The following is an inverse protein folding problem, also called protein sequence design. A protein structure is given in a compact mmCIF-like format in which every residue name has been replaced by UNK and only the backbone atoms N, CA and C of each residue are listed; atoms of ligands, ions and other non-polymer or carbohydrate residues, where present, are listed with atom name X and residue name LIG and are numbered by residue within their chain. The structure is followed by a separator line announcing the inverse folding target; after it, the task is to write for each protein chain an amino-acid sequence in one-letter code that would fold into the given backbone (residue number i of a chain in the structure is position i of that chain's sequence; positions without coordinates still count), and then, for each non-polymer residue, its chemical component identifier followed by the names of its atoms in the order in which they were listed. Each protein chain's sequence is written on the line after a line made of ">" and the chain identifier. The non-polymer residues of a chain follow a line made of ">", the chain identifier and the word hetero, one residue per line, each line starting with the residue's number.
data_IF_332029340679
#
_entry.id   IF_332029340679
#
_cell.length_a   1.000
_cell.length_b   1.000
_cell.length_c   1.000
_cell.angle_alpha   90.00
_cell.angle_beta   90.00
_cell.angle_gamma   90.00
#
_symmetry.space_group_name_H-M   'P 1'
#
loop_
_entity.id
_entity.type
_entity.pdbx_description
1 polymer ?
#
# COMPACT_ATOMS: atom_id res chain seq x y z
N UNK A 1 -9.07 -3.40 -12.36
CA UNK A 1 -10.28 -4.24 -12.18
C UNK A 1 -10.08 -3.32 -10.89
N UNK A 2 -10.55 -1.56 -10.58
CA UNK A 2 -10.29 -1.23 -9.20
C UNK A 2 -10.53 0.58 -9.77
N UNK A 3 -11.37 1.46 -9.22
CA UNK A 3 -12.18 2.69 -10.15
C UNK A 3 -12.35 3.05 -8.68
N UNK A 4 -12.57 4.62 -8.78
CA UNK A 4 -13.17 5.06 -8.82
C UNK A 4 -13.14 7.03 -9.26
N UNK A 5 -14.11 6.98 -10.27
CA UNK A 5 -14.79 8.63 -10.43
C UNK A 5 -16.76 8.19 -10.37
N UNK A 6 -16.98 9.28 -10.77
CA UNK A 6 -18.62 9.74 -10.45
C UNK A 6 -19.59 9.08 -11.72
N UNK A 7 -18.84 9.00 -13.10
CA UNK A 7 -19.67 9.04 -14.39
C UNK A 7 -19.10 8.28 -15.50
N UNK A 8 -17.53 8.49 -15.58
CA UNK A 8 -16.89 7.73 -16.78
C UNK A 8 -15.98 7.44 -16.43
N UNK A 9 -15.03 6.15 -16.53
CA UNK A 9 -14.04 5.46 -15.92
C UNK A 9 -13.51 3.89 -16.42
N UNK A 10 -12.29 3.60 -16.11
CA UNK A 10 -12.43 2.51 -17.14
C UNK A 10 -11.39 1.01 -16.30
N UNK A 11 -11.48 0.20 -16.44
CA UNK A 11 -11.01 -1.29 -15.87
C UNK A 11 -9.84 -1.71 -17.11
N UNK A 12 -8.59 -1.81 -16.09
CA UNK A 12 -7.59 -2.28 -17.22
C UNK A 12 -7.37 -4.07 -16.92
N UNK A 13 -7.94 -4.61 -17.93
CA UNK A 13 -7.70 -5.78 -17.56
C UNK A 13 -6.22 -6.37 -18.38
N UNK A 14 -5.53 -7.08 -17.56
CA UNK A 14 -3.72 -7.37 -18.10
C UNK A 14 -3.55 -7.98 -19.65
N UNK A 15 -2.31 -6.55 -19.95
CA UNK A 15 -2.39 -6.48 -21.25
C UNK A 15 -1.53 -7.92 -21.51
N UNK A 16 -2.07 -8.91 -22.63
CA UNK A 16 -1.17 -10.27 -22.89
C UNK A 16 -0.19 -9.80 -24.09
N UNK A 17 0.33 -9.45 -24.36
CA UNK A 17 1.59 -9.23 -25.21
C UNK A 17 2.29 -10.86 -25.60
N UNK A 18 2.16 -11.53 -26.29
CA UNK A 18 2.90 -12.09 -27.12
C UNK A 18 4.19 -12.08 -27.89
N UNK A 19 5.04 -11.70 -27.26
CA UNK A 19 6.50 -11.75 -27.64
C UNK A 19 7.21 -13.02 -27.03
N UNK A 20 6.75 -14.20 -27.73
CA UNK A 20 7.70 -15.44 -26.90
C UNK A 20 7.33 -15.15 -25.66
N UNK A 21 6.16 -15.85 -24.87
CA UNK A 21 5.44 -16.35 -23.71
C UNK A 21 5.96 -15.80 -22.12
N UNK A 22 6.00 -14.79 -22.63
CA UNK A 22 6.93 -13.01 -21.39
C UNK A 22 5.24 -12.06 -21.62
N UNK A 23 4.73 -12.03 -20.21
CA UNK A 23 3.57 -11.30 -20.04
C UNK A 23 3.83 -10.05 -18.98
N UNK A 24 3.09 -9.21 -18.93
CA UNK A 24 3.61 -8.37 -17.79
C UNK A 24 1.79 -7.63 -17.56
N UNK A 25 1.76 -7.28 -16.68
CA UNK A 25 0.65 -6.50 -16.21
C UNK A 25 1.18 -4.88 -15.17
N UNK A 26 0.50 -4.08 -15.53
CA UNK A 26 0.46 -2.80 -14.82
C UNK A 26 -0.90 -2.43 -14.33
N UNK A 27 -0.67 -1.50 -12.87
CA UNK A 27 -1.25 -1.12 -12.43
C UNK A 27 -1.47 -0.12 -11.84
N UNK A 28 -2.51 1.10 -11.63
CA UNK A 28 -2.20 2.36 -11.16
C UNK A 28 -3.83 3.08 -10.74
N UNK A 29 -3.77 3.08 -9.26
CA UNK A 29 -4.85 4.48 -8.91
C UNK A 29 -4.79 5.87 -9.39
N UNK A 30 -3.40 6.18 -10.00
CA UNK A 30 -3.18 7.62 -10.78
C UNK A 30 -2.73 6.94 -12.53
N UNK A 31 -3.23 6.99 -13.26
CA UNK A 31 -2.82 6.39 -14.61
C UNK A 31 -2.02 7.87 -15.19
N UNK A 32 -2.07 9.06 -14.95
CA UNK A 32 -1.37 10.04 -15.82
C UNK A 32 -0.30 9.39 -15.90
N UNK A 33 0.86 9.06 -14.98
CA UNK A 33 2.37 8.50 -15.43
C UNK A 33 2.48 7.35 -16.15
N UNK A 34 1.57 6.04 -16.21
CA UNK A 34 1.46 5.14 -17.15
C UNK A 34 1.05 5.43 -18.38
N UNK A 35 0.49 6.27 -18.62
CA UNK A 35 -0.13 7.19 -20.28
C UNK A 35 0.93 7.81 -20.74
N UNK A 36 1.55 8.52 -19.57
CA UNK A 36 2.91 9.71 -20.47
C UNK A 36 4.28 8.54 -20.67
N UNK A 37 4.04 7.13 -19.25
CA UNK A 37 5.00 6.56 -19.76
C UNK A 37 5.00 6.06 -21.45
N UNK A 38 3.91 5.85 -21.46
CA UNK A 38 3.34 4.98 -23.22
C UNK A 38 3.12 6.00 -23.75
N UNK A 39 3.61 7.10 -24.04
CA UNK A 39 3.32 8.32 -24.58
C UNK A 39 1.69 8.46 -25.46
N UNK A 40 0.88 8.13 -24.65
CA UNK A 40 -0.69 8.27 -24.58
C UNK A 40 -1.31 9.44 -24.18
N UNK A 41 -2.46 10.14 -24.70
CA UNK A 41 -3.03 11.18 -24.29
C UNK A 41 -4.30 10.96 -23.31
N UNK A 42 -4.09 11.89 -21.89
CA UNK A 42 -4.54 11.52 -20.67
C UNK A 42 -5.88 11.59 -21.07
N UNK A 43 -6.31 12.52 -21.61
CA UNK A 43 -7.98 12.89 -21.87
C UNK A 43 -8.40 12.51 -23.42
N UNK A 44 -9.12 11.62 -23.50
CA UNK A 44 -9.88 11.35 -24.95
C UNK A 44 -11.44 11.18 -24.79
N UNK A 45 -12.10 12.26 -24.75
CA UNK A 45 -13.58 12.15 -24.47
C UNK A 45 -14.13 11.74 -26.08
N UNK A 46 -13.71 11.78 -26.67
CA UNK A 46 -13.81 10.77 -27.79
C UNK A 46 -13.91 9.18 -27.61
N UNK A 47 -13.34 9.24 -26.75
CA UNK A 47 -13.47 7.16 -26.52
C UNK A 47 -13.93 6.99 -25.25
N UNK A 48 -15.18 6.49 -25.30
CA UNK A 48 -16.61 5.79 -24.87
C UNK A 48 -16.35 4.21 -24.96
N UNK A 49 -16.02 3.69 -25.93
CA UNK A 49 -15.86 2.32 -25.69
C UNK A 49 -14.90 1.71 -24.74
N UNK A 50 -14.66 0.59 -24.32
CA UNK A 50 -13.93 -0.41 -23.42
C UNK A 50 -13.07 -0.91 -24.35
N UNK A 51 -13.59 -1.47 -24.89
CA UNK A 51 -12.82 -2.54 -26.17
C UNK A 51 -11.96 -1.82 -27.14
N UNK A 52 -12.15 -0.20 -27.68
CA UNK A 52 -11.20 0.55 -28.36
C UNK A 52 -10.08 0.96 -27.68
N UNK A 53 -10.45 1.70 -26.18
CA UNK A 53 -9.65 1.77 -25.33
C UNK A 53 -8.79 0.79 -25.06
N UNK A 54 -9.04 -0.45 -24.71
CA UNK A 54 -8.19 -1.50 -24.57
C UNK A 54 -7.30 -1.79 -25.92
N UNK A 55 -7.76 -1.86 -26.89
CA UNK A 55 -6.85 -2.01 -28.47
C UNK A 55 -5.87 -1.10 -28.56
N UNK A 56 -6.00 -0.01 -27.99
CA UNK A 56 -5.01 1.20 -27.64
C UNK A 56 -3.56 1.38 -26.71
N UNK A 57 -4.36 0.76 -25.33
CA UNK A 57 -3.49 0.50 -24.48
C UNK A 57 -2.82 -1.05 -24.75
N UNK A 58 -3.10 -1.96 -25.43
CA UNK A 58 -2.79 -2.96 -25.70
C UNK A 58 -1.59 -3.28 -26.90
N UNK A 59 -1.92 -2.29 -27.94
CA UNK A 59 -0.92 -1.79 -29.06
C UNK A 59 0.30 -0.97 -28.52
N UNK A 60 -0.28 0.13 -27.33
CA UNK A 60 1.03 0.99 -27.14
C UNK A 60 2.16 0.29 -26.19
N UNK A 61 1.19 -0.83 -25.00
CA UNK A 61 2.46 -1.45 -24.92
C UNK A 61 3.13 -2.56 -25.28
N UNK A 62 2.69 -2.77 -26.57
CA UNK A 62 3.02 -4.14 -27.84
C UNK A 62 4.48 -3.75 -27.97
N UNK A 63 4.38 -2.25 -28.37
CA UNK A 63 5.93 -1.64 -28.69
C UNK A 63 7.48 -1.76 -28.31
N UNK A 64 7.20 -2.48 -26.81
CA UNK A 64 8.06 -2.10 -25.88
C UNK A 64 8.21 -3.59 -25.77
N UNK A 65 9.50 -4.26 -25.29
CA UNK A 65 9.71 -5.59 -24.51
C UNK A 65 9.32 -5.44 -23.22
N UNK A 66 9.31 -6.82 -22.73
CA UNK A 66 8.73 -7.12 -21.35
C UNK A 66 9.69 -6.23 -20.28
N UNK A 67 11.04 -7.08 -20.67
CA UNK A 67 12.20 -6.34 -19.96
C UNK A 67 12.66 -4.97 -19.69
N UNK A 68 11.94 -3.86 -20.81
CA UNK A 68 12.10 -2.57 -20.97
C UNK A 68 10.50 -1.85 -20.08
N UNK A 69 9.90 -2.98 -20.55
CA UNK A 69 8.76 -2.39 -19.52
C UNK A 69 8.87 -2.36 -18.06
N UNK A 70 9.45 -3.64 -17.48
CA UNK A 70 9.56 -4.32 -15.89
C UNK A 70 10.76 -2.73 -15.57
N UNK A 71 11.77 -2.67 -16.42
CA UNK A 71 12.99 -1.53 -15.48
C UNK A 71 11.90 0.04 -15.77
N UNK A 72 11.39 0.52 -16.89
CA UNK A 72 11.21 1.71 -17.08
C UNK A 72 10.10 1.82 -16.40
N UNK A 73 8.73 1.09 -15.65
CA UNK A 73 7.69 1.54 -15.17
C UNK A 73 7.75 1.50 -13.70
N UNK A 74 8.93 0.80 -13.29
CA UNK A 74 9.46 0.64 -11.74
C UNK A 74 10.43 1.65 -11.50
N UNK A 75 11.69 1.60 -12.24
CA UNK A 75 13.05 2.47 -12.10
C UNK A 75 12.65 4.05 -12.23
N UNK A 76 12.22 4.29 -13.64
CA UNK A 76 11.89 5.68 -13.66
C UNK A 76 10.50 6.43 -13.73
N UNK A 77 9.27 5.37 -13.79
CA UNK A 77 8.00 6.24 -13.46
C UNK A 77 7.41 5.66 -12.54
N UNK A 78 8.10 5.25 -11.90
CA UNK A 78 7.44 4.57 -10.26
C UNK A 78 6.15 3.96 -10.19
N UNK A 79 5.77 3.03 -11.41
CA UNK A 79 4.62 2.26 -11.61
C UNK A 79 4.43 0.83 -11.61
N UNK A 80 3.59 0.42 -11.13
CA UNK A 80 3.66 -1.30 -11.22
C UNK A 80 3.61 -1.45 -12.26
N UNK A 81 4.76 -2.53 -12.78
CA UNK A 81 4.55 -2.99 -14.06
C UNK A 81 5.65 -4.33 -13.47
N UNK A 82 5.28 -5.61 -13.55
CA UNK A 82 6.09 -6.61 -13.72
C UNK A 82 5.48 -8.33 -14.26
N UNK A 83 7.08 -8.77 -15.25
CA UNK A 83 7.00 -9.63 -15.63
C UNK A 83 6.22 -10.94 -15.29
N UNK A 84 5.40 -11.24 -15.85
CA UNK A 84 4.79 -12.31 -15.07
C UNK A 84 6.02 -13.98 -15.78
N UNK A 85 6.03 -14.85 -13.94
CA UNK A 85 6.60 -15.59 -14.35
C UNK A 85 5.78 -16.75 -13.43
N UNK A 86 6.19 -18.66 -13.99
CA UNK A 86 5.66 -19.24 -13.34
C UNK A 86 6.27 -19.24 -11.65
N UNK A 87 5.92 -19.97 -11.25
CA UNK A 87 6.38 -20.02 -9.62
C UNK A 87 7.62 -20.77 -9.94
N UNK A 88 7.92 -21.52 -10.73
CA UNK A 88 9.23 -21.82 -11.03
C UNK A 88 10.24 -20.91 -11.21
N UNK A 89 9.65 -20.34 -12.34
CA UNK A 89 11.17 -19.18 -12.82
C UNK A 89 11.45 -18.04 -11.71
N UNK A 90 10.04 -18.00 -11.06
CA UNK A 90 10.38 -16.64 -10.02
C UNK A 90 11.24 -16.94 -8.89
N UNK A 91 10.89 -18.60 -7.94
CA UNK A 91 11.81 -18.96 -7.50
C UNK A 91 13.37 -18.92 -8.07
N UNK A 92 13.39 -19.72 -8.83
CA UNK A 92 14.42 -20.24 -9.00
C UNK A 92 15.38 -19.70 -9.99
N UNK A 93 14.97 -18.61 -10.90
CA UNK A 93 15.42 -17.71 -12.21
C UNK A 93 15.56 -16.56 -11.90
N UNK A 94 15.03 -15.61 -10.65
CA UNK A 94 14.94 -14.33 -10.11
C UNK A 94 15.73 -14.55 -8.62
N UNK A 95 16.41 -13.51 -8.46
CA UNK A 95 16.98 -12.96 -7.65
C UNK A 95 16.40 -12.56 -6.51
N UNK A 96 15.19 -11.87 -6.37
CA UNK A 96 14.11 -11.63 -5.33
C UNK A 96 13.29 -12.71 -5.33
N UNK A 97 12.91 -13.99 -6.45
CA UNK A 97 11.79 -15.08 -5.67
C UNK A 97 12.94 -16.11 -4.92
N UNK A 98 14.15 -15.99 -5.12
CA UNK A 98 15.58 -16.86 -4.33
C UNK A 98 15.48 -16.46 -2.75
N UNK A 99 15.13 -14.98 -2.60
CA UNK A 99 15.10 -14.77 -1.19
C UNK A 99 14.01 -14.51 -0.46
N UNK A 100 13.13 -14.18 -1.22
CA UNK A 100 11.89 -14.33 -0.26
C UNK A 100 10.74 -15.37 -0.49
N UNK A 101 10.96 -16.52 -1.20
CA UNK A 101 10.02 -17.35 -1.38
C UNK A 101 10.09 -18.07 0.16
N UNK A 102 10.99 -18.29 1.24
CA UNK A 102 11.07 -19.28 2.27
C UNK A 102 10.76 -18.16 3.43
N UNK A 103 10.68 -17.24 3.04
CA UNK A 103 10.42 -15.87 4.20
C UNK A 103 9.03 -15.93 4.82
N UNK A 104 9.09 -15.47 6.49
CA UNK A 104 7.75 -16.00 6.57
C UNK A 104 6.44 -15.22 6.40
N UNK A 105 4.77 -15.36 6.28
CA UNK A 105 3.92 -14.66 6.48
C UNK A 105 4.28 -12.82 6.80
N UNK A 106 4.71 -13.26 8.30
CA UNK A 106 5.14 -11.85 8.92
C UNK A 106 6.23 -12.13 9.69
N UNK A 107 7.39 -10.59 10.19
CA UNK A 107 8.29 -10.87 11.19
C UNK A 107 8.02 -10.06 11.83
N UNK A 108 8.27 -10.12 13.21
CA UNK A 108 9.10 -9.81 14.39
C UNK A 108 9.43 -9.00 14.46
N UNK A 109 9.98 -7.77 14.31
CA UNK A 109 11.52 -7.17 15.14
C UNK A 109 11.46 -6.71 16.60
N UNK A 110 11.25 -7.10 17.44
CA UNK A 110 11.97 -6.78 18.50
C UNK A 110 13.14 -5.93 18.42
N UNK A 111 12.77 -4.79 18.14
CA UNK A 111 14.23 -3.46 18.41
C UNK A 111 14.54 -3.59 20.02
N UNK A 112 15.89 -3.66 20.22
CA UNK A 112 16.82 -3.45 21.75
C UNK A 112 16.03 -2.80 22.80
N UNK A 113 15.27 -1.78 22.48
CA UNK A 113 14.25 -0.68 22.81
C UNK A 113 13.18 -1.34 23.46
N UNK A 114 12.38 -2.09 22.58
CA UNK A 114 11.27 -2.59 22.95
C UNK A 114 11.67 -3.39 23.88
N UNK A 115 13.01 -4.23 24.66
CA UNK A 115 12.98 -4.77 25.78
C UNK A 115 13.05 -4.27 27.22
N UNK A 116 13.29 -2.67 26.74
CA UNK A 116 13.58 -1.72 27.92
C UNK A 116 12.45 -1.04 28.99
N UNK A 117 10.93 -1.25 27.74
CA UNK A 117 9.72 -0.28 27.90
C UNK A 117 8.73 -1.33 28.92
N UNK A 118 8.04 -1.33 29.95
CA UNK A 118 7.48 -1.97 30.57
C UNK A 118 6.29 -2.32 30.08
N UNK A 119 5.79 -3.83 30.30
CA UNK A 119 4.49 -4.41 29.22
C UNK A 119 3.00 -3.51 29.56
N UNK A 120 2.38 -2.76 29.20
CA UNK A 120 1.24 -1.81 29.18
C UNK A 120 0.33 -2.93 29.36
N UNK A 121 -0.59 -2.41 30.61
CA UNK A 121 -2.20 -3.09 31.05
C UNK A 121 -3.32 -2.84 29.85
N UNK A 122 -3.87 -3.88 29.55
CA UNK A 122 -5.11 -3.24 28.78
C UNK A 122 -5.99 -2.21 29.44
N UNK A 123 -6.72 -1.84 28.38
CA UNK A 123 -7.13 -0.42 29.00
C UNK A 123 -8.23 -0.76 29.60
N UNK A 124 -8.90 -0.50 30.74
CA UNK A 124 -10.24 -0.58 31.23
C UNK A 124 -11.35 0.35 30.48
N UNK A 125 -12.03 -0.56 29.76
CA UNK A 125 -13.00 0.13 29.70
C UNK A 125 -14.68 -0.13 30.17
N UNK A 126 -15.35 0.88 30.46
CA UNK A 126 -16.78 0.98 31.21
C UNK A 126 -17.93 0.34 30.14
N UNK A 127 -17.67 0.48 28.70
CA UNK A 127 -18.55 -0.15 27.59
C UNK A 127 -17.98 -1.50 27.20
N UNK A 128 -18.00 -2.43 28.18
CA UNK A 128 -17.55 -3.46 27.64
C UNK A 128 -18.92 -4.50 27.17
N UNK A 129 -18.72 -4.70 25.55
CA UNK A 129 -19.61 -5.67 24.75
C UNK A 129 -18.63 -6.81 24.78
N UNK A 130 -17.97 -6.85 25.87
CA UNK A 130 -16.43 -7.76 25.42
C UNK A 130 -15.83 -8.14 24.76
N UNK A 131 -15.32 -6.82 23.62
CA UNK A 131 -14.71 -6.73 22.56
C UNK A 131 -13.28 -6.93 22.92
N UNK A 132 -12.16 -7.63 22.17
CA UNK A 132 -10.83 -7.76 22.69
C UNK A 132 -9.98 -6.66 22.44
N UNK A 133 -10.32 -6.04 21.36
CA UNK A 133 -9.70 -4.54 21.28
C UNK A 133 -10.16 -2.94 21.82
N UNK A 134 -11.17 -3.09 22.87
CA UNK A 134 -11.64 -2.32 23.04
C UNK A 134 -10.87 -0.79 24.29
N UNK A 135 -10.76 0.19 23.79
CA UNK A 135 -10.16 1.39 23.95
C UNK A 135 -8.34 1.34 23.50
N UNK A 136 -8.06 0.46 22.66
CA UNK A 136 -6.91 0.14 21.88
C UNK A 136 -7.21 1.83 20.72
N UNK A 137 -6.00 2.10 20.02
CA UNK A 137 -6.31 3.48 19.40
C UNK A 137 -5.37 3.21 18.43
N UNK A 138 -5.77 3.07 17.06
CA UNK A 138 -5.07 2.64 15.71
C UNK A 138 -4.89 3.64 14.77
N UNK A 139 -3.79 3.75 14.53
CA UNK A 139 -3.24 5.16 13.39
C UNK A 139 -3.29 4.32 11.84
N UNK A 140 -3.95 4.30 11.12
CA UNK A 140 -4.39 3.37 9.90
C UNK A 140 -4.20 4.37 8.27
N UNK A 141 -2.42 4.32 8.44
CA UNK A 141 -1.81 4.84 6.99
C UNK A 141 -2.01 4.34 5.48
N UNK A 142 -2.79 2.86 5.66
CA UNK A 142 -3.09 1.68 4.42
C UNK A 142 -4.24 2.02 3.85
N UNK A 143 -4.19 2.04 2.66
CA UNK A 143 -5.02 2.32 1.55
C UNK A 143 -5.21 0.60 0.53
N UNK A 144 -6.60 0.95 -0.13
CA UNK A 144 -6.28 -0.19 -1.07
C UNK A 144 -7.65 -1.37 -0.24
N UNK A 145 -7.02 -2.39 0.02
CA UNK A 145 -7.50 -3.57 0.06
C UNK A 145 -6.57 -4.28 1.66
N UNK A 146 -5.61 -4.73 1.42
CA UNK A 146 -5.03 -5.45 2.18
C UNK A 146 -4.44 -4.78 3.23
N UNK A 147 -4.10 -3.47 3.79
CA UNK A 147 -3.83 -2.87 5.07
C UNK A 147 -5.23 -2.37 5.80
N UNK A 148 -6.25 -1.88 4.67
CA UNK A 148 -7.49 -1.33 5.38
C UNK A 148 -8.24 -2.52 6.29
N UNK A 149 -8.16 -3.80 5.25
CA UNK A 149 -9.19 -5.13 5.77
C UNK A 149 -8.20 -4.93 7.38
N UNK A 150 -6.83 -5.19 7.78
CA UNK A 150 -6.44 -5.58 8.86
C UNK A 150 -7.35 -4.26 9.42
N UNK A 151 -6.94 -2.77 9.34
CA UNK A 151 -7.82 -1.98 10.49
C UNK A 151 -8.89 -2.53 10.67
N UNK A 152 -9.67 -2.57 9.72
CA UNK A 152 -11.20 -2.64 9.64
C UNK A 152 -11.49 -4.08 10.53
N UNK A 153 -10.70 -5.26 10.67
CA UNK A 153 -10.71 -6.08 11.72
C UNK A 153 -10.60 -5.78 13.16
N UNK A 154 -9.50 -4.59 13.45
CA UNK A 154 -9.02 -3.91 14.30
C UNK A 154 -10.82 -3.12 15.38
N UNK A 155 -10.96 -2.48 14.07
CA UNK A 155 -12.77 -1.73 14.52
C UNK A 155 -13.13 -2.51 15.08
N UNK A 156 -13.65 -3.99 13.97
CA UNK A 156 -14.77 -4.44 14.37
C UNK A 156 -14.85 -5.26 15.84
N UNK A 157 -13.46 -5.67 16.01
CA UNK A 157 -13.12 -6.09 17.57
C UNK A 157 -12.86 -5.09 18.59
N UNK A 158 -13.46 -3.69 17.96
CA UNK A 158 -13.59 -3.08 19.63
C UNK A 158 -12.45 -1.79 19.50
N UNK A 159 -11.23 -2.05 18.66
CA UNK A 159 -10.41 -0.50 18.94
C UNK A 159 -11.21 0.67 18.07
N UNK A 160 -10.32 1.84 18.62
CA UNK A 160 -10.55 3.03 17.82
C UNK A 160 -9.55 2.97 16.70
N UNK A 161 -10.12 3.26 15.72
CA UNK A 161 -9.32 3.03 14.48
C UNK A 161 -9.31 4.36 13.79
N UNK A 162 -8.87 5.38 13.38
CA UNK A 162 -8.40 6.55 12.47
C UNK A 162 -7.84 6.41 11.38
N UNK A 163 -8.47 6.16 10.82
CA UNK A 163 -7.73 6.46 8.89
C UNK A 163 -7.41 8.23 8.96
N UNK A 164 -5.78 7.97 8.70
CA UNK A 164 -5.42 9.75 8.14
C UNK A 164 -5.24 9.29 6.36
N UNK A 165 -6.17 9.94 5.60
CA UNK A 165 -6.15 10.21 4.40
C UNK A 165 -5.84 11.62 4.33
N UNK A 166 -5.71 11.93 2.94
CA UNK A 166 -5.06 12.91 2.12
C UNK A 166 -6.03 13.14 0.45
N UNK A 167 -6.25 14.23 0.24
CA UNK A 167 -7.05 14.46 -0.73
C UNK A 167 -6.04 15.00 -2.03
N UNK A 168 -4.69 14.52 -1.76
CA UNK A 168 -3.41 15.10 -2.78
C UNK A 168 -3.27 13.26 -3.04
N UNK A 169 -3.50 12.20 -2.16
CA UNK A 169 -3.52 10.63 -2.57
C UNK A 169 -4.76 10.25 -3.22
N UNK A 170 -4.80 9.85 -4.69
CA UNK A 170 -6.21 9.18 -5.14
C UNK A 170 -6.62 8.12 -4.62
N UNK A 171 -7.54 7.55 -4.19
CA UNK A 171 -8.56 6.88 -3.32
C UNK A 171 -9.16 6.24 -4.73
N UNK A 172 -9.42 4.55 -4.00
CA UNK A 172 -10.61 3.82 -5.02
C UNK A 172 -12.10 3.88 -3.85
N UNK A 173 -12.75 4.96 -4.15
CA UNK A 173 -13.68 4.54 -2.98
C UNK A 173 -14.93 3.89 -2.85
N UNK A 174 -14.72 3.15 -4.25
CA UNK A 174 -15.54 1.85 -4.06
C UNK A 174 -15.15 0.51 -3.29
N UNK A 175 -13.83 0.93 -2.68
CA UNK A 175 -13.25 -0.24 -1.98
C UNK A 175 -13.65 0.29 -0.66
N UNK A 176 -13.86 1.71 -0.31
CA UNK A 176 -14.07 2.13 0.63
C UNK A 176 -15.34 1.53 1.17
N UNK A 177 -16.78 1.48 0.78
CA UNK A 177 -17.70 0.89 1.07
C UNK A 177 -17.63 -0.18 2.72
N UNK A 178 -16.37 -1.23 2.07
CA UNK A 178 -16.36 -2.23 2.78
C UNK A 178 -14.57 -2.16 3.88
N UNK A 179 -14.18 -1.23 3.54
CA UNK A 179 -12.83 -1.33 4.36
C UNK A 179 -12.86 0.06 4.60
N UNK A 180 -13.55 0.60 5.04
CA UNK A 180 -13.64 1.50 5.78
C UNK A 180 -14.84 1.65 7.11
N UNK A 181 -15.68 0.33 7.01
CA UNK A 181 -16.72 0.29 8.50
C UNK A 181 -16.16 0.33 9.59
N UNK A 182 -16.52 0.46 10.34
CA UNK A 182 -16.19 1.10 12.08
C UNK A 182 -15.01 2.00 12.45
N UNK A 183 -14.47 2.64 11.25
CA UNK A 183 -13.17 3.17 11.39
C UNK A 183 -14.13 4.82 11.14
N UNK A 184 -13.10 5.69 11.68
CA UNK A 184 -12.88 7.36 11.69
C UNK A 184 -12.04 7.42 10.58
N UNK A 185 -12.27 8.79 9.64
CA UNK A 185 -11.15 9.31 8.83
C UNK A 185 -10.93 11.05 9.54
N UNK A 186 -9.50 11.14 8.85
CA UNK A 186 -9.09 12.43 9.47
C UNK A 186 -8.42 13.03 8.00
N UNK A 187 -8.23 14.09 7.36
CA UNK A 187 -7.58 14.52 6.47
C UNK A 187 -6.34 15.20 6.91
N UNK A 188 -5.16 14.98 6.23
CA UNK A 188 -4.03 15.10 7.14
C UNK A 188 -3.14 15.27 6.17
N UNK A 189 -2.54 16.41 5.55
CA UNK A 189 -1.46 16.51 4.35
C UNK A 189 -0.34 16.54 5.32
N UNK A 190 0.67 15.61 5.33
CA UNK A 190 2.16 14.73 6.05
C UNK A 190 2.95 15.56 5.19
N UNK A 191 2.84 16.35 4.25
CA UNK A 191 4.13 17.24 3.39
C UNK A 191 3.90 18.48 3.67
N UNK A 192 3.10 19.14 4.96
CA UNK A 192 2.95 20.79 5.56
C UNK A 192 3.28 20.20 6.73
N UNK A 193 4.01 21.68 7.68
CA UNK A 193 4.17 21.83 8.91
C UNK A 193 3.13 21.33 9.60
N UNK A 194 1.77 22.27 9.38
CA UNK A 194 0.99 21.54 10.50
C UNK A 194 0.29 20.67 10.70
N UNK A 195 0.05 19.79 9.09
CA UNK A 195 -0.39 18.66 9.27
C UNK A 195 0.70 17.71 9.84
N UNK A 196 2.04 17.65 9.83
CA UNK A 196 3.09 16.90 10.36
C UNK A 196 3.01 17.28 12.07
N UNK A 197 2.51 18.32 12.45
CA UNK A 197 2.12 18.59 13.61
C UNK A 197 1.18 17.83 14.48
N UNK A 198 0.14 18.50 13.75
CA UNK A 198 -1.29 17.08 13.98
C UNK A 198 -1.32 15.78 13.64
N UNK A 199 -0.38 15.19 12.81
CA UNK A 199 -0.12 13.71 12.93
C UNK A 199 0.75 13.20 13.95
N UNK A 200 1.76 14.27 14.63
CA UNK A 200 2.32 13.79 15.79
C UNK A 200 1.63 13.68 17.19
N UNK A 201 0.49 14.77 17.07
CA UNK A 201 -0.41 14.47 18.56
C UNK A 201 -0.79 13.69 18.27
N UNK A 202 -1.56 13.01 17.25
CA UNK A 202 -2.30 11.72 17.37
C UNK A 202 -1.85 10.68 17.11
N UNK A 203 -0.29 10.36 16.75
CA UNK A 203 0.62 9.35 17.09
C UNK A 203 1.55 9.62 18.35
N UNK A 204 1.29 10.54 19.22
CA UNK A 204 1.38 10.77 20.55
C UNK A 204 0.73 9.82 21.61
N UNK A 205 -0.29 9.71 21.09
CA UNK A 205 -1.65 9.13 21.66
C UNK A 205 -2.04 7.40 20.85
N UNK A 206 -1.03 7.37 19.91
CA UNK A 206 -1.81 5.86 19.24
C UNK A 206 -0.86 4.85 19.49
N UNK A 207 -1.89 3.91 20.07
CA UNK A 207 -1.30 1.97 20.53
C UNK A 207 -0.37 1.56 18.99
N UNK A 208 -0.97 1.03 17.94
CA UNK A 208 -0.54 1.02 16.85
C UNK A 208 -0.98 2.00 15.84
N UNK A 209 0.18 1.78 14.80
CA UNK A 209 0.51 2.38 13.47
C UNK A 209 0.96 1.45 12.61
N UNK A 210 -0.27 1.76 11.58
CA UNK A 210 -0.13 0.96 10.24
C UNK A 210 0.07 1.77 8.85
N UNK A 211 1.14 1.49 8.69
CA UNK A 211 2.18 1.71 7.51
C UNK A 211 1.76 0.84 6.38
N UNK A 212 0.92 1.49 4.77
CA UNK A 212 0.54 0.63 3.88
C UNK A 212 1.63 1.06 2.77
N UNK A 213 2.19 2.61 3.23
CA UNK A 213 3.30 3.31 1.97
C UNK A 213 4.45 2.26 1.75
N UNK A 214 5.05 2.17 0.39
CA UNK A 214 6.13 1.52 -0.04
C UNK A 214 7.51 2.17 1.11
N UNK A 215 8.78 1.24 1.17
CA UNK A 215 9.65 1.65 1.81
C UNK A 215 9.81 2.78 2.08
N UNK A 216 10.59 3.75 3.09
CA UNK A 216 11.12 4.50 2.85
C UNK A 216 10.09 5.89 3.06
N UNK A 217 8.90 6.07 2.57
CA UNK A 217 8.11 6.70 2.78
C UNK A 217 7.89 7.53 4.15
N UNK A 218 7.23 6.81 5.10
CA UNK A 218 7.05 7.39 6.40
C UNK A 218 8.47 8.10 6.94
N UNK A 219 9.64 7.30 6.77
CA UNK A 219 10.82 7.98 7.19
C UNK A 219 11.38 9.43 6.63
N UNK A 220 11.32 9.59 5.17
CA UNK A 220 11.10 10.85 4.69
C UNK A 220 10.02 11.74 4.92
N UNK A 221 8.47 11.41 5.34
CA UNK A 221 7.94 12.55 6.16
C UNK A 221 7.75 12.86 7.54
N UNK A 222 9.20 12.09 8.45
CA UNK A 222 10.23 12.00 9.24
C UNK A 222 8.59 11.34 10.36
N UNK A 223 7.98 10.11 9.99
CA UNK A 223 7.42 9.69 10.80
C UNK A 223 8.04 8.05 10.89
N UNK A 224 9.17 7.97 10.37
CA UNK A 224 10.07 6.31 10.55
C UNK A 224 9.84 5.99 11.98
N UNK A 225 10.41 4.38 12.17
CA UNK A 225 10.89 3.48 12.73
C UNK A 225 11.18 4.51 14.21
N UNK A 226 12.50 5.07 13.90
CA UNK A 226 13.36 6.16 14.84
C UNK A 226 12.07 6.96 15.56
N UNK A 227 11.49 7.37 14.98
CA UNK A 227 10.71 8.52 15.54
C UNK A 227 9.31 7.56 15.98
N UNK A 228 9.17 7.14 15.61
CA UNK A 228 7.66 6.34 16.52
C UNK A 228 8.38 5.28 17.97
N UNK A 229 9.58 4.89 18.07
CA UNK A 229 10.30 4.79 19.45
C UNK A 229 10.61 5.59 20.04
N UNK A 230 11.19 7.33 19.27
CA UNK A 230 11.64 8.09 20.50
C UNK A 230 9.91 8.28 21.10
N UNK A 231 9.14 8.53 20.41
CA UNK A 231 7.69 8.87 21.06
C UNK A 231 7.16 8.08 22.37
N UNK A 232 7.60 6.41 21.52
CA UNK A 232 7.12 5.71 22.60
C UNK A 232 8.24 5.59 24.03
N UNK A 233 9.34 5.52 24.12
CA UNK A 233 10.00 5.89 25.02
C UNK A 233 9.89 6.92 25.89
N UNK A 234 9.44 8.13 25.18
CA UNK A 234 8.70 9.73 25.91
C UNK A 234 7.57 9.65 26.94
N UNK A 235 6.78 8.87 26.21
CA UNK A 235 4.98 8.20 26.95
C UNK A 235 5.68 7.15 27.62
N UNK A 236 6.87 6.10 27.77
CA UNK A 236 6.92 5.14 28.83
C UNK A 236 5.70 4.33 28.58
N UNK A 237 5.28 4.10 26.95
CA UNK A 237 4.32 2.95 26.94
C UNK A 237 4.74 2.84 25.23
N UNK A 238 4.98 0.96 25.01
CA UNK A 238 5.25 0.40 23.64
C UNK A 238 4.43 1.35 22.67
N UNK A 239 4.71 1.13 21.45
CA UNK A 239 3.68 1.27 20.22
C UNK A 239 3.92 0.10 19.22
N UNK A 240 2.57 -0.62 18.78
CA UNK A 240 3.25 -1.67 18.38
C UNK A 240 3.17 -0.47 16.06
N UNK A 241 3.95 -0.42 15.64
CA UNK A 241 4.68 -0.24 14.25
C UNK A 241 4.33 -1.79 13.47
N UNK A 242 3.27 -1.99 12.35
CA UNK A 242 2.92 -2.72 11.70
C UNK A 242 3.11 -1.86 9.80
N UNK A 243 3.99 -2.69 9.71
CA UNK A 243 4.07 -2.35 8.06
C UNK A 243 3.51 -3.71 7.46
N UNK A 244 2.93 -3.27 6.04
CA UNK A 244 2.98 -4.29 4.78
C UNK A 244 3.11 -3.13 3.40
N UNK A 245 3.92 -4.41 2.73
CA UNK A 245 4.47 -4.35 1.15
C UNK A 245 4.38 -4.98 0.36
N UNK A 246 3.93 -5.19 -0.95
CA UNK A 246 3.91 -6.04 -2.02
C UNK A 246 4.94 -7.09 -2.17
N UNK A 247 6.45 -6.86 -1.81
CA UNK A 247 6.97 -7.55 -2.19
C UNK A 247 8.08 -8.23 -1.30
N UNK A 248 7.36 -7.85 0.52
CA UNK A 248 8.23 -8.55 1.83
C UNK A 248 9.65 -7.27 1.73
N UNK A 249 10.23 -7.27 2.53
CA UNK A 249 11.04 -6.76 3.45
C UNK A 249 12.39 -6.98 2.74
N UNK A 250 13.03 -7.81 1.70
CA UNK A 250 14.16 -8.36 0.93
C UNK A 250 14.31 -8.17 -0.43
N UNK A 251 15.09 -8.66 -0.87
CA UNK A 251 15.84 -8.63 -2.37
C UNK A 251 15.26 -7.24 -2.95
N UNK A 252 15.75 -7.27 -4.33
CA UNK A 252 15.50 -6.21 -5.43
C UNK A 252 14.65 -5.17 -5.44
N UNK A 253 13.17 -6.03 -5.09
CA UNK A 253 11.77 -5.31 -5.42
C UNK A 253 11.00 -4.72 -4.32
N UNK A 254 11.98 -5.27 -3.10
CA UNK A 254 11.55 -4.37 -1.67
C UNK A 254 10.19 -2.97 -1.97
N UNK A 255 10.99 -1.95 -2.32
CA UNK A 255 11.46 -0.76 -3.08
C UNK A 255 10.20 -0.67 -4.48
N UNK A 256 9.57 -1.58 -4.60
CA UNK A 256 8.87 -1.51 -6.35
C UNK A 256 7.65 -1.38 -5.86
N UNK A 257 6.82 -1.11 -6.57
CA UNK A 257 5.47 -0.26 -7.00
C UNK A 257 4.58 -1.94 -7.24
N UNK A 258 3.36 -1.86 -6.38
CA UNK A 258 2.81 -3.29 -6.71
C UNK A 258 1.27 -3.03 -5.63
N UNK A 259 0.30 -3.74 -6.27
CA UNK A 259 -1.05 -4.32 -6.04
C UNK A 259 -0.87 -6.10 -6.06
N UNK A 260 -2.42 -6.37 -5.95
CA UNK A 260 -2.45 -7.51 -5.96
C UNK A 260 -2.41 -8.39 -7.21
N UNK A 261 -2.95 -7.92 -8.46
CA UNK A 261 -3.12 -7.83 -9.63
C UNK A 261 -1.39 -8.35 -10.25
N UNK A 262 -0.07 -7.96 -9.82
CA UNK A 262 1.29 -7.26 -10.10
C UNK A 262 1.88 -8.72 -8.90
N UNK A 263 1.46 -8.78 -8.15
CA UNK A 263 1.80 -10.01 -6.92
C UNK A 263 1.18 -11.32 -7.63
N UNK A 264 0.30 -11.71 -7.94
CA UNK A 264 -0.18 -12.87 -9.06
C UNK A 264 0.40 -12.94 -10.04
N UNK A 265 1.48 -12.67 -10.73
CA UNK A 265 2.32 -12.61 -11.81
C UNK A 265 3.56 -13.61 -11.47
N UNK A 266 4.18 -13.35 -10.16
CA UNK A 266 4.79 -13.94 -9.20
C UNK A 266 5.09 -14.93 -8.43
#
# INVERSE_FOLDING_TARGET
>A
MVIEQPNHVWESPATRLKTIGIFISTAALDATKTLDMLNLPQHRPDMNDAGAIKDIYQRAVGQHTAAWLDIEANEFWRQPGTICYTKDDFRNHTAHGRLSWDEPLYTIDTTADAIALPAVPWPITTNAQNRPLAGIKVLDLTRVIAGPTISKILALQGADVLRVSSKNIPEASILMFDTQIGKRDVEINLKTTPGKLSFRRLLEQADVILDGFRPGVLDRLGFGQTMVQEIARRRGKGIIYARENTYGWRGEWRDRCGYQQISDCV
#
